data_IF_523044690613
#
_entry.id   IF_523044690613
#
_cell.length_a   1.000
_cell.length_b   1.000
_cell.length_c   1.000
_cell.angle_alpha   90.00
_cell.angle_beta   90.00
_cell.angle_gamma   90.00
#
_symmetry.space_group_name_H-M   'P 1'
#
loop_
_entity.id
_entity.type
_entity.pdbx_description
1 polymer ?
#
# COMPACT_ATOMS: atom_id res chain seq x y z
N UNK A 1 -21.25 -1.53 -11.65
CA UNK A 1 -20.94 -2.31 -10.18
C UNK A 1 -19.57 -2.46 -9.84
N UNK A 2 -18.99 -2.98 -10.94
CA UNK A 2 -17.48 -3.52 -11.09
C UNK A 2 -16.83 -2.10 -10.58
N UNK A 3 -16.96 -0.94 -11.02
CA UNK A 3 -15.93 0.05 -10.61
C UNK A 3 -16.08 0.93 -9.02
N UNK A 4 -17.27 0.11 -8.53
CA UNK A 4 -17.35 0.60 -7.32
C UNK A 4 -17.02 -0.20 -6.39
N UNK A 5 -16.51 -1.32 -6.57
CA UNK A 5 -16.05 -2.71 -5.92
C UNK A 5 -14.82 -2.27 -6.26
N UNK A 6 -14.12 -2.24 -7.41
CA UNK A 6 -12.85 -1.69 -8.18
C UNK A 6 -12.29 -0.34 -6.93
N UNK A 7 -13.06 0.81 -6.88
CA UNK A 7 -12.90 1.93 -5.69
C UNK A 7 -12.76 1.32 -4.62
N UNK A 8 -13.53 0.61 -3.84
CA UNK A 8 -13.45 -0.14 -2.66
C UNK A 8 -12.56 -0.70 -2.32
N UNK A 9 -11.93 -1.49 -3.08
CA UNK A 9 -10.57 -2.19 -3.53
C UNK A 9 -9.54 -1.61 -3.23
N UNK A 10 -9.69 -0.99 -4.46
CA UNK A 10 -7.94 -0.13 -4.39
C UNK A 10 -7.92 0.89 -3.51
N UNK A 11 -8.94 1.75 -2.74
CA UNK A 11 -8.76 2.54 -2.08
C UNK A 11 -8.10 1.65 0.03
N UNK A 12 -7.73 0.64 -0.59
CA UNK A 12 -7.39 -0.33 0.54
C UNK A 12 -5.86 -0.26 0.38
N UNK A 13 -5.39 0.79 0.69
CA UNK A 13 -3.69 0.93 0.14
C UNK A 13 -2.94 0.02 1.43
N UNK A 14 -2.35 -1.10 1.00
CA UNK A 14 -1.34 -1.82 1.97
C UNK A 14 -0.20 -0.72 2.74
N UNK A 15 0.28 -0.11 2.18
CA UNK A 15 1.11 0.50 2.78
C UNK A 15 0.40 2.16 3.17
N UNK A 16 -0.68 2.07 3.54
CA UNK A 16 -1.30 2.76 4.83
C UNK A 16 -1.45 1.85 5.85
N UNK A 17 -2.38 1.24 5.79
CA UNK A 17 -2.28 -0.12 6.81
C UNK A 17 -1.05 -0.44 7.29
N UNK A 18 0.01 -0.97 6.53
CA UNK A 18 1.32 -1.03 7.44
C UNK A 18 1.69 0.11 7.98
N UNK A 19 1.79 0.84 7.57
CA UNK A 19 2.38 2.05 8.08
C UNK A 19 1.51 2.41 9.59
N UNK A 20 0.26 2.50 9.55
CA UNK A 20 -0.85 2.41 10.50
C UNK A 20 -0.51 1.47 11.52
N UNK A 21 -0.20 0.01 11.27
CA UNK A 21 -0.29 -0.97 12.41
C UNK A 21 1.15 -0.95 12.71
N UNK A 22 2.44 -0.97 11.90
CA UNK A 22 3.82 -0.85 12.18
C UNK A 22 4.41 -0.28 12.74
N UNK A 23 3.94 1.13 12.74
CA UNK A 23 4.32 2.31 13.17
C UNK A 23 3.43 3.59 13.64
N UNK A 24 2.24 2.80 13.80
CA UNK A 24 1.64 4.06 14.18
C UNK A 24 1.02 5.21 13.22
N UNK A 25 1.50 5.45 11.88
CA UNK A 25 1.71 6.93 11.88
C UNK A 25 1.15 6.83 10.25
N UNK A 26 0.46 7.74 9.50
CA UNK A 26 -0.24 7.51 8.00
C UNK A 26 1.34 7.96 7.31
N UNK A 27 1.60 6.46 6.38
CA UNK A 27 2.44 7.11 5.74
C UNK A 27 2.56 7.97 4.46
N UNK A 28 1.20 8.57 3.80
CA UNK A 28 0.96 9.37 3.07
C UNK A 28 1.54 10.90 3.46
N UNK A 29 1.73 11.38 4.87
CA UNK A 29 2.51 12.55 5.46
C UNK A 29 3.50 12.09 5.61
N UNK A 30 4.50 10.86 5.56
CA UNK A 30 5.94 10.71 5.69
C UNK A 30 6.62 10.44 4.11
N UNK A 31 8.22 10.41 4.37
CA UNK A 31 8.45 10.46 3.24
C UNK A 31 8.39 11.08 1.61
N UNK A 32 8.11 10.08 0.73
CA UNK A 32 7.15 10.80 -0.92
C UNK A 32 5.85 10.75 -0.69
N UNK A 33 5.33 10.86 0.40
CA UNK A 33 3.72 10.96 0.59
C UNK A 33 3.07 10.41 -0.16
N UNK A 34 3.57 9.26 -1.08
CA UNK A 34 2.83 8.44 -1.94
C UNK A 34 2.45 6.92 -1.14
N UNK A 35 1.64 6.89 -1.22
CA UNK A 35 0.98 4.89 -0.69
C UNK A 35 1.62 3.88 -1.76
N UNK A 36 2.60 3.94 -1.69
CA UNK A 36 3.32 3.16 -2.20
C UNK A 36 5.01 2.30 -2.01
N UNK A 37 5.06 0.86 -2.56
CA UNK A 37 6.19 0.15 -2.03
C UNK A 37 7.45 0.86 -1.99
N UNK A 38 7.90 2.01 -2.25
CA UNK A 38 8.72 2.55 -2.68
C UNK A 38 8.93 3.79 -0.96
N UNK A 39 7.68 4.36 -1.08
CA UNK A 39 7.67 4.77 0.33
C UNK A 39 7.49 4.75 1.55
N UNK A 40 7.16 3.04 1.33
CA UNK A 40 6.91 2.09 2.58
C UNK A 40 8.57 1.52 2.69
N UNK A 41 9.07 1.40 1.76
CA UNK A 41 10.94 0.93 1.59
C UNK A 41 11.47 2.20 2.75
N UNK A 42 11.11 3.26 2.48
CA UNK A 42 11.83 4.74 3.19
C UNK A 42 11.41 4.76 4.57
N UNK A 43 10.18 4.62 5.16
CA UNK A 43 9.34 4.63 6.06
C UNK A 43 9.25 4.03 6.88
N UNK A 44 9.38 2.90 6.29
CA UNK A 44 8.88 1.28 7.43
C UNK A 44 10.00 0.09 7.32
N UNK A 45 10.91 -0.02 5.73
CA UNK A 45 11.88 -0.49 6.11
C UNK A 45 11.73 -1.84 4.50
N UNK A 46 12.77 -2.50 4.67
CA UNK A 46 12.34 -3.29 2.95
C UNK A 46 11.23 -4.65 3.65
N UNK A 47 11.25 -5.21 4.61
CA UNK A 47 10.29 -6.25 4.82
C UNK A 47 8.93 -5.70 4.69
N UNK A 48 8.13 -4.81 5.43
CA UNK A 48 7.14 -3.89 4.82
C UNK A 48 6.75 -3.75 3.59
N UNK A 49 7.84 -3.17 2.48
CA UNK A 49 7.93 -3.28 1.27
C UNK A 49 7.92 -4.30 0.13
N UNK A 50 8.62 -5.18 0.51
CA UNK A 50 8.20 -6.65 0.09
C UNK A 50 7.34 -7.10 0.20
N UNK A 51 6.58 -6.86 0.99
CA UNK A 51 5.05 -7.49 1.32
C UNK A 51 4.16 -6.94 0.87
N UNK A 52 4.33 -5.48 0.29
CA UNK A 52 3.54 -4.39 -0.34
C UNK A 52 3.68 -4.57 -1.90
N UNK A 53 5.04 -4.65 -2.17
CA UNK A 53 5.24 -4.89 -3.72
C UNK A 53 4.21 -6.14 -3.89
N UNK A 54 4.65 -7.53 -3.63
CA UNK A 54 4.02 -8.47 -3.42
C UNK A 54 2.40 -8.67 -4.13
N UNK A 55 1.93 -7.77 -2.67
CA UNK A 55 0.24 -7.50 -2.63
C UNK A 55 -0.25 -6.86 -3.65
N UNK A 56 0.54 -5.86 -4.24
CA UNK A 56 0.16 -4.87 -5.75
C UNK A 56 0.68 -5.52 -6.98
N UNK A 57 1.58 -6.73 -7.04
CA UNK A 57 1.51 -7.45 -7.88
C UNK A 57 0.64 -8.14 -8.44
N UNK A 58 -0.36 -8.94 -7.18
CA UNK A 58 -1.32 -9.64 -6.94
C UNK A 58 -2.42 -9.37 -7.75
N UNK A 59 -3.16 -7.98 -6.87
CA UNK A 59 -3.89 -7.65 -7.28
C UNK A 59 -3.61 -6.88 -8.80
N UNK A 60 -2.87 -6.64 -9.19
CA UNK A 60 -2.48 -6.03 -10.54
C UNK A 60 -2.50 -7.25 -11.43
N UNK A 61 -2.26 -8.40 -11.51
CA UNK A 61 -2.66 -9.74 -11.85
C UNK A 61 -4.29 -10.07 -11.91
N UNK A 62 -4.95 -9.66 -10.73
CA UNK A 62 -6.68 -9.82 -11.02
C UNK A 62 -6.97 -9.16 -11.20
N UNK A 63 -6.45 -7.54 -11.51
CA UNK A 63 -7.28 -6.36 -11.81
C UNK A 63 -7.46 -6.34 -13.59
N UNK A 64 -7.25 -7.64 -14.36
CA UNK A 64 -7.37 -7.90 -15.89
C UNK A 64 -8.52 -8.68 -15.77
#
# INVERSE_FOLDING_TARGET
>A
MALLIGYLLGSISPAFILGKVLKGIDIRQHGTKNAGTTNVKKVLGLGPAIFTAIYDLSKGLLAI
#
